data_IF_591257978917
#
_entry.id   IF_591257978917
#
_cell.length_a   1.000
_cell.length_b   1.000
_cell.length_c   1.000
_cell.angle_alpha   90.00
_cell.angle_beta   90.00
_cell.angle_gamma   90.00
#
_symmetry.space_group_name_H-M   'P 1'
#
loop_
_entity.id
_entity.type
_entity.pdbx_description
1 polymer ?
#
# COMPACT_ATOMS: atom_id res chain seq x y z
N UNK A 1 13.56 -29.55 8.30
CA UNK A 1 13.19 -29.66 6.69
C UNK A 1 13.28 -28.24 6.16
N UNK A 2 13.85 -27.95 5.32
CA UNK A 2 14.01 -26.22 4.10
C UNK A 2 12.93 -26.27 3.40
N UNK A 3 11.48 -25.54 4.26
CA UNK A 3 10.75 -25.64 3.35
C UNK A 3 10.86 -24.84 2.30
N UNK A 4 10.64 -25.62 0.63
CA UNK A 4 10.45 -24.55 -0.72
C UNK A 4 9.53 -24.70 -1.10
N UNK A 5 9.13 -23.11 -1.52
CA UNK A 5 7.66 -22.54 -2.13
C UNK A 5 7.92 -22.54 -3.50
N UNK A 6 6.89 -23.20 -4.35
CA UNK A 6 6.96 -23.14 -5.79
C UNK A 6 6.46 -21.75 -5.92
N UNK A 7 7.15 -21.19 -7.45
CA UNK A 7 6.48 -19.70 -8.05
C UNK A 7 4.99 -19.58 -7.93
N UNK A 8 4.41 -20.26 -8.05
CA UNK A 8 2.56 -20.24 -8.38
C UNK A 8 2.50 -20.15 -7.02
N UNK A 9 2.75 -20.70 -6.21
CA UNK A 9 2.49 -20.92 -4.06
C UNK A 9 2.89 -19.24 -4.10
N UNK A 10 4.03 -18.95 -4.18
CA UNK A 10 4.09 -17.52 -3.43
C UNK A 10 3.47 -16.68 -4.33
N UNK A 11 3.24 -16.77 -5.58
CA UNK A 11 2.34 -15.83 -6.23
C UNK A 11 0.73 -15.91 -5.62
N UNK A 12 -0.07 -17.29 -5.22
CA UNK A 12 -1.47 -17.04 -4.47
C UNK A 12 -0.68 -16.56 -3.17
N UNK A 13 0.20 -16.77 -2.74
CA UNK A 13 0.05 -16.29 -0.92
C UNK A 13 0.30 -14.54 -0.28
N UNK A 14 1.22 -14.12 -2.02
CA UNK A 14 1.10 -12.29 -2.32
C UNK A 14 -0.11 -12.11 -2.48
N UNK A 15 -0.93 -12.53 -3.62
CA UNK A 15 -2.23 -12.04 -3.86
C UNK A 15 -2.91 -11.97 -2.67
N UNK A 16 -3.22 -12.99 -2.26
CA UNK A 16 -4.30 -13.35 -1.12
C UNK A 16 -3.38 -12.39 0.04
N UNK A 17 -2.49 -11.92 0.42
CA UNK A 17 -2.09 -10.89 1.37
C UNK A 17 -2.22 -9.33 0.94
N UNK A 18 -1.84 -9.22 -0.47
CA UNK A 18 -2.33 -8.04 -1.02
C UNK A 18 -3.68 -7.31 -1.13
N UNK A 19 -4.65 -8.64 -1.48
CA UNK A 19 -6.12 -8.39 -1.29
C UNK A 19 -6.26 -7.64 -0.23
N UNK A 20 -6.24 -8.92 1.12
CA UNK A 20 -6.55 -8.20 2.39
C UNK A 20 -5.40 -7.11 2.41
N UNK A 21 -4.67 -6.39 2.95
CA UNK A 21 -3.92 -5.20 2.81
C UNK A 21 -5.03 -4.01 2.29
N UNK A 22 -5.21 -4.27 1.10
CA UNK A 22 -5.80 -3.37 0.20
C UNK A 22 -7.38 -3.44 0.64
N UNK A 23 -8.26 -4.52 1.01
CA UNK A 23 -9.77 -4.22 1.58
C UNK A 23 -9.26 -3.62 2.80
N UNK A 24 -8.52 -3.50 3.73
CA UNK A 24 -8.53 -2.84 5.01
C UNK A 24 -8.11 -1.32 4.79
N UNK A 25 -7.59 -0.94 3.64
CA UNK A 25 -7.19 0.81 3.24
C UNK A 25 -5.58 0.95 4.24
N UNK A 26 -4.98 -0.43 4.24
CA UNK A 26 -3.74 -0.58 4.59
C UNK A 26 -2.42 -0.33 4.26
N UNK A 27 -2.68 -0.55 2.40
CA UNK A 27 -1.98 -0.35 1.86
C UNK A 27 -0.42 0.53 1.93
N UNK A 28 -1.05 1.76 2.12
CA UNK A 28 0.35 2.90 2.47
C UNK A 28 0.95 2.53 3.46
N UNK A 29 0.43 2.35 4.72
CA UNK A 29 1.48 1.99 6.22
C UNK A 29 1.98 0.77 5.96
N UNK A 30 1.51 -0.42 5.32
CA UNK A 30 2.11 -2.42 4.91
C UNK A 30 3.24 -1.43 4.00
N UNK A 31 3.16 -0.91 2.67
CA UNK A 31 4.07 -0.71 1.70
C UNK A 31 5.40 -0.54 2.83
N UNK A 32 5.01 1.26 3.17
CA UNK A 32 6.41 1.56 4.24
C UNK A 32 6.78 0.83 5.42
N UNK A 33 5.99 0.18 5.95
CA UNK A 33 6.64 -0.79 7.12
C UNK A 33 7.72 -1.55 6.05
N UNK A 34 7.32 -2.29 5.10
CA UNK A 34 7.76 -3.25 4.42
C UNK A 34 9.25 -2.75 4.16
N UNK A 35 9.24 -1.63 3.13
CA UNK A 35 10.20 -0.72 3.17
C UNK A 35 11.39 -0.39 3.86
N UNK A 36 10.83 -0.14 4.97
CA UNK A 36 11.63 0.48 5.96
C UNK A 36 12.18 -0.78 6.84
N UNK A 37 11.81 -1.83 6.72
CA UNK A 37 12.83 -3.40 6.69
C UNK A 37 13.57 -3.45 6.34
N UNK A 38 13.98 -3.13 4.75
CA UNK A 38 14.89 -3.57 3.74
C UNK A 38 16.07 -3.49 4.10
N UNK A 39 16.78 -2.54 4.45
CA UNK A 39 18.21 -2.59 4.75
C UNK A 39 18.53 -3.53 5.71
N UNK A 40 17.81 -4.57 6.30
CA UNK A 40 17.97 -4.95 7.59
C UNK A 40 18.15 -6.84 6.77
N UNK A 41 18.96 -7.28 7.02
CA UNK A 41 19.52 -9.07 6.32
C UNK A 41 18.32 -10.43 7.27
N UNK A 42 17.33 -9.45 7.96
CA UNK A 42 16.23 -10.40 8.14
C UNK A 42 14.92 -10.10 8.45
N UNK A 43 14.70 -9.61 7.49
CA UNK A 43 13.05 -8.67 6.23
C UNK A 43 11.92 -10.14 6.90
N UNK A 44 12.40 -11.08 6.84
CA UNK A 44 11.49 -12.40 7.14
C UNK A 44 11.05 -12.54 8.57
N UNK A 45 12.05 -12.49 9.23
CA UNK A 45 11.43 -12.37 11.20
C UNK A 45 10.91 -11.21 11.49
N UNK A 46 11.43 -9.82 10.76
CA UNK A 46 10.28 -8.82 11.62
C UNK A 46 9.16 -8.38 11.37
N UNK A 47 8.78 -9.31 9.47
CA UNK A 47 7.74 -9.07 8.96
C UNK A 47 6.83 -9.94 9.60
N UNK A 48 7.28 -11.12 9.73
CA UNK A 48 5.92 -12.04 10.39
C UNK A 48 6.04 -11.83 11.98
N UNK A 49 6.79 -11.11 12.59
CA UNK A 49 6.09 -11.04 14.22
C UNK A 49 5.39 -9.23 13.56
N UNK A 50 5.74 -8.70 12.99
CA UNK A 50 4.24 -7.64 12.53
C UNK A 50 2.85 -7.84 12.51
N UNK A 51 2.86 -9.16 11.12
CA UNK A 51 2.17 -9.87 10.88
C UNK A 51 1.46 -10.88 12.12
N UNK A 52 1.84 -11.38 12.74
CA UNK A 52 1.53 -12.10 13.56
C UNK A 52 -0.31 -11.83 14.47
N UNK A 53 -0.27 -10.34 14.86
CA UNK A 53 -1.47 -10.19 15.35
C UNK A 53 -2.78 -10.79 13.80
N UNK A 54 -2.15 -10.73 12.72
CA UNK A 54 -3.20 -10.83 11.71
C UNK A 54 -3.20 -11.99 11.30
N UNK A 55 -2.16 -13.06 11.95
CA UNK A 55 -1.28 -14.32 10.94
C UNK A 55 -2.77 -15.50 10.87
N UNK A 56 -3.59 -15.63 11.87
CA UNK A 56 -4.99 -16.12 11.72
C UNK A 56 -5.72 -15.74 10.86
N UNK A 57 -6.13 -14.75 10.63
CA UNK A 57 -7.17 -13.78 9.52
C UNK A 57 -6.77 -14.16 8.50
N UNK A 58 -5.93 -14.24 8.30
CA UNK A 58 -5.31 -14.16 6.83
C UNK A 58 -4.17 -15.61 6.16
N UNK A 59 -4.24 -16.18 7.34
CA UNK A 59 -3.15 -17.52 6.83
C UNK A 59 -3.71 -18.47 8.02
N UNK A 60 -3.62 -20.04 7.07
CA UNK A 60 -3.80 -21.14 7.73
C UNK A 60 -2.40 -21.48 8.53
N UNK A 61 -1.92 -22.05 9.43
CA UNK A 61 -0.75 -22.54 9.81
C UNK A 61 0.25 -22.71 8.88
N UNK A 62 -0.57 -23.93 8.16
CA UNK A 62 1.34 -23.93 6.81
C UNK A 62 1.37 -23.22 5.48
N UNK A 63 0.13 -22.07 5.29
CA UNK A 63 0.46 -21.12 5.01
C UNK A 63 1.31 -19.71 5.35
N UNK A 64 1.12 -19.45 6.67
CA UNK A 64 1.98 -18.80 8.10
C UNK A 64 3.91 -18.97 7.68
N UNK A 65 3.85 -20.28 7.65
CA UNK A 65 5.31 -21.05 7.35
C UNK A 65 5.84 -21.02 5.79
N UNK A 66 4.89 -21.30 5.09
CA UNK A 66 5.32 -21.04 3.31
C UNK A 66 5.54 -19.53 3.08
N UNK A 67 5.07 -18.26 3.93
CA UNK A 67 5.05 -16.64 3.64
C UNK A 67 6.70 -16.62 3.98
N UNK A 68 6.57 -17.34 5.33
CA UNK A 68 8.41 -17.12 6.41
C UNK A 68 9.17 -16.98 5.38
N UNK A 69 9.04 -18.25 4.20
CA UNK A 69 10.08 -18.42 3.06
C UNK A 69 10.04 -17.78 2.65
N UNK A 70 8.79 -17.32 1.68
CA UNK A 70 8.65 -16.34 0.72
C UNK A 70 9.58 -15.10 0.90
N UNK A 71 9.28 -14.40 2.14
CA UNK A 71 10.51 -13.98 2.65
C UNK A 71 11.73 -13.41 2.84
N UNK A 72 12.35 -14.78 2.62
CA UNK A 72 13.54 -15.01 2.36
C UNK A 72 14.30 -14.52 1.04
N UNK A 73 13.21 -14.73 -0.06
CA UNK A 73 13.35 -13.94 -1.14
C UNK A 73 13.17 -12.02 -1.70
N UNK A 74 14.44 -11.38 -2.12
CA UNK A 74 13.95 -9.96 -2.04
C UNK A 74 12.68 -9.73 -3.51
N UNK A 75 13.13 -10.92 -4.40
CA UNK A 75 12.33 -10.87 -5.88
C UNK A 75 10.59 -10.46 -4.94
N UNK A 76 10.43 -11.75 -4.20
CA UNK A 76 9.17 -11.84 -3.87
C UNK A 76 8.63 -11.11 -2.86
N UNK A 77 9.26 -10.10 -1.94
CA UNK A 77 8.74 -8.87 -1.23
C UNK A 77 8.85 -7.84 -2.27
N UNK A 78 9.47 -7.42 -3.52
CA UNK A 78 9.59 -6.95 -3.94
C UNK A 78 7.97 -6.74 -5.05
N UNK A 79 7.96 -8.18 -5.31
CA UNK A 79 6.50 -8.18 -6.10
C UNK A 79 5.01 -8.13 -5.06
N UNK A 80 5.35 -8.54 -3.43
CA UNK A 80 4.31 -8.22 -3.11
C UNK A 80 3.97 -6.44 -2.60
N UNK A 81 4.85 -5.71 -2.36
CA UNK A 81 5.08 -4.28 -2.39
C UNK A 81 4.16 -3.86 -3.26
N UNK A 82 4.59 -4.03 -4.62
CA UNK A 82 3.99 -3.81 -6.07
C UNK A 82 2.88 -4.38 -5.77
N UNK A 83 2.48 -5.44 -6.01
CA UNK A 83 1.04 -6.10 -5.95
C UNK A 83 0.00 -4.93 -4.82
N UNK A 84 0.20 -4.85 -3.45
CA UNK A 84 -0.39 -4.04 -3.02
C UNK A 84 -0.61 -2.52 -3.19
N UNK A 85 -0.05 -2.24 -3.90
CA UNK A 85 -0.22 -0.79 -4.59
C UNK A 85 -1.13 -0.97 -5.68
N UNK A 86 -0.53 -1.68 -6.51
CA UNK A 86 -1.62 -1.83 -7.73
C UNK A 86 -3.46 -2.26 -7.45
N UNK A 87 -3.33 -2.93 -6.44
CA UNK A 87 -4.61 -3.46 -5.88
C UNK A 87 -5.53 -2.43 -4.98
N UNK A 88 -4.53 -1.60 -4.49
CA UNK A 88 -5.10 -0.26 -3.72
C UNK A 88 -5.67 0.74 -4.97
N UNK A 89 -4.89 1.44 -5.63
CA UNK A 89 -4.84 2.09 -7.20
C UNK A 89 -6.22 1.46 -7.57
N UNK A 90 -6.50 0.09 -7.84
CA UNK A 90 -7.31 -0.56 -8.80
C UNK A 90 -8.97 -0.21 -7.90
N UNK A 91 -8.63 -0.53 -6.58
CA UNK A 91 -9.72 -0.69 -5.53
C UNK A 91 -10.60 0.76 -5.55
N UNK A 92 -9.30 1.57 -5.44
CA UNK A 92 -9.93 3.05 -4.83
C UNK A 92 -9.89 4.32 -6.37
N UNK A 93 -9.76 3.80 -7.22
CA UNK A 93 -9.44 4.33 -8.47
C UNK A 93 -10.91 5.78 -8.36
N UNK A 94 -11.71 5.30 -8.38
CA UNK A 94 -12.98 6.13 -8.21
C UNK A 94 -12.96 7.72 -7.02
N UNK A 95 -13.16 6.86 -6.42
CA UNK A 95 -12.66 7.65 -4.69
C UNK A 95 -11.98 8.56 -5.18
N UNK A 96 -10.26 8.09 -5.23
CA UNK A 96 -9.11 8.89 -5.81
C UNK A 96 -9.23 10.36 -6.68
N UNK A 97 -9.82 9.65 -7.54
CA UNK A 97 -10.51 10.64 -9.01
C UNK A 97 -11.74 11.51 -8.44
N UNK A 98 -12.93 11.39 -7.67
CA UNK A 98 -13.49 12.00 -7.33
C UNK A 98 -13.00 13.31 -6.10
N UNK A 99 -11.54 12.18 -4.85
CA UNK A 99 -10.96 13.35 -4.38
C UNK A 99 -10.42 14.61 -5.42
N UNK A 100 -10.07 13.96 -6.44
CA UNK A 100 -8.76 15.05 -6.68
C UNK A 100 -9.53 16.07 -7.59
N UNK A 101 -10.65 15.35 -8.38
CA UNK A 101 -11.74 16.68 -8.81
C UNK A 101 -12.25 17.69 -7.85
N UNK A 102 -12.86 17.24 -6.57
CA UNK A 102 -13.01 18.45 -5.35
C UNK A 102 -12.13 19.19 -5.02
N UNK A 103 -10.53 18.46 -4.70
CA UNK A 103 -9.37 19.13 -4.25
C UNK A 103 -9.35 20.52 -5.49
N UNK A 104 -9.69 20.24 -6.82
CA UNK A 104 -8.85 21.03 -8.07
C UNK A 104 -10.17 22.26 -8.43
N UNK A 105 -11.31 21.82 -8.05
CA UNK A 105 -12.33 22.72 -7.84
C UNK A 105 -12.43 23.74 -6.87
N UNK A 106 -11.93 23.34 -5.08
CA UNK A 106 -11.66 24.41 -4.36
C UNK A 106 -10.19 25.16 -4.97
N UNK A 107 -9.38 24.52 -5.47
CA UNK A 107 -8.60 25.64 -5.54
C UNK A 107 -8.46 26.30 -6.26
N UNK A 108 -9.29 26.10 -7.51
CA UNK A 108 -9.73 27.05 -8.45
C UNK A 108 -10.83 28.26 -7.95
N UNK A 109 -11.52 27.62 -7.11
CA UNK A 109 -12.78 28.83 -5.87
C UNK A 109 -11.48 29.97 -5.22
N UNK A 110 -10.65 29.81 -4.47
CA UNK A 110 -9.80 30.56 -4.03
C UNK A 110 -8.73 31.17 -5.16
N UNK A 111 -7.93 30.85 -5.91
CA UNK A 111 -7.65 31.60 -7.25
C UNK A 111 -8.42 32.47 -7.50
N UNK A 112 -9.59 32.09 -7.94
CA UNK A 112 -10.68 33.22 -8.14
C UNK A 112 -10.83 34.21 -6.89
N UNK A 113 -11.48 34.00 -6.12
CA UNK A 113 -11.26 34.93 -4.89
C UNK A 113 -9.79 35.81 -4.87
N UNK A 114 -8.46 35.52 -4.94
CA UNK A 114 -7.71 36.21 -4.36
C UNK A 114 -7.31 37.30 -5.72
N UNK A 115 -8.17 36.36 -6.79
CA UNK A 115 -7.71 37.18 -8.04
C UNK A 115 -8.78 38.81 -7.96
N UNK A 116 -10.17 38.32 -7.55
CA UNK A 116 -10.98 39.66 -7.11
C UNK A 116 -10.59 40.65 -6.23
N UNK A 117 -10.13 40.18 -5.16
CA UNK A 117 -9.12 41.00 -3.97
C UNK A 117 -8.39 41.62 -4.98
N UNK A 118 -7.59 40.84 -5.49
CA UNK A 118 -6.39 41.60 -5.96
C UNK A 118 -7.11 43.16 -7.12
N UNK A 119 -7.92 42.67 -7.81
CA UNK A 119 -8.34 43.72 -8.84
C UNK A 119 -9.17 44.67 -7.67
N UNK A 120 -10.04 44.48 -7.24
CA UNK A 120 -10.93 45.48 -5.92
C UNK A 120 -9.55 46.59 -5.27
N UNK A 121 -8.33 46.21 -4.87
CA UNK A 121 -7.29 46.79 -4.18
C UNK A 121 -6.89 47.81 -5.29
N UNK A 122 -6.54 47.10 -6.20
CA UNK A 122 -5.78 48.19 -7.84
C UNK A 122 -6.67 49.05 -8.11
N UNK A 123 -8.15 48.52 -7.81
CA UNK A 123 -9.14 50.15 -8.54
C UNK A 123 -9.63 50.92 -7.93
N UNK A 124 -9.01 51.12 -6.57
CA UNK A 124 -9.48 51.88 -5.26
C UNK A 124 -7.99 52.73 -5.09
N UNK A 125 -6.77 52.83 -6.29
CA UNK A 125 -5.72 53.67 -5.96
C UNK A 125 -5.88 54.70 -7.50
#
# INVERSE_FOLDING_TARGET
MILEISEERAVELIEKLSNFIAQKRMAAPAIMTIESLRPLARIGSQLMHFLAPFAEIIFKPKEYQEFAVLLENEEYVRLLIKRIDEIDVDMFREERESKKLKRKRRNNKIKQFFKIKKKEKNNKL
#
